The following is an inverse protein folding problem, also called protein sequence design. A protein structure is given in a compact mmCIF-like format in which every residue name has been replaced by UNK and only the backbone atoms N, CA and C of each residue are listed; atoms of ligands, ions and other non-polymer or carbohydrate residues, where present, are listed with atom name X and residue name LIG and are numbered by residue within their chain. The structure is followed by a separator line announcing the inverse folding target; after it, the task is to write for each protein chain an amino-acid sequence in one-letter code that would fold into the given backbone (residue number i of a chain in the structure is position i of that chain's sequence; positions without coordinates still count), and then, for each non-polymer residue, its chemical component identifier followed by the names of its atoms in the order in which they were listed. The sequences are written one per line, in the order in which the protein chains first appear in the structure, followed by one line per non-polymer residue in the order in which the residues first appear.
data_IF_272966916564
#
_entry.id   IF_272966916564
#
_cell.length_a   1.000
_cell.length_b   1.000
_cell.length_c   1.000
_cell.angle_alpha   90.00
_cell.angle_beta   90.00
_cell.angle_gamma   90.00
#
_symmetry.space_group_name_H-M   'P 1'
#
loop_
_entity.id
_entity.type
_entity.pdbx_description
1 polymer ?
#
# COMPACT_ATOMS: atom_id res chain seq x y z
N UNK A 1 -11.29 0.37 -12.65
CA UNK A 1 -10.57 -1.02 -11.75
C UNK A 1 -9.35 -0.56 -11.09
N UNK A 2 -8.75 -1.04 -10.07
CA UNK A 2 -7.66 -0.95 -9.19
C UNK A 2 -6.43 0.06 -9.64
N UNK A 3 -6.06 -0.43 -11.03
CA UNK A 3 -5.42 -0.18 -11.22
C UNK A 3 -5.51 1.57 -12.46
N UNK A 4 -6.71 2.26 -12.32
CA UNK A 4 -7.50 3.07 -12.92
C UNK A 4 -7.50 3.73 -11.83
N UNK A 5 -7.46 3.61 -10.43
CA UNK A 5 -7.72 4.49 -9.48
C UNK A 5 -6.14 4.19 -8.91
N UNK A 6 -4.87 3.67 -9.15
CA UNK A 6 -3.62 4.21 -8.71
C UNK A 6 -3.19 4.95 -9.46
N UNK A 7 -3.16 5.18 -11.19
CA UNK A 7 -3.02 6.01 -11.89
C UNK A 7 -3.45 7.26 -11.76
N UNK A 8 -4.49 7.06 -10.65
CA UNK A 8 -5.58 8.51 -10.05
C UNK A 8 -4.40 9.47 -9.21
N UNK A 9 -3.75 8.60 -8.35
CA UNK A 9 -3.38 9.01 -7.24
C UNK A 9 -1.88 9.06 -7.29
N UNK A 10 -1.02 8.05 -8.32
CA UNK A 10 0.88 8.15 -8.97
C UNK A 10 1.14 8.54 -9.90
N UNK A 11 1.74 8.41 -10.48
CA UNK A 11 2.43 8.53 -11.84
C UNK A 11 2.50 7.22 -12.30
N UNK A 12 2.70 7.55 -13.65
CA UNK A 12 2.47 6.13 -14.30
C UNK A 12 4.07 5.56 -14.29
N UNK A 13 3.96 4.35 -14.04
CA UNK A 13 5.79 3.85 -13.69
C UNK A 13 6.43 2.98 -14.77
N UNK A 14 7.17 2.60 -14.90
CA UNK A 14 8.29 2.33 -16.11
C UNK A 14 7.99 0.85 -16.61
N UNK A 15 7.50 -0.27 -15.38
CA UNK A 15 7.55 -1.70 -14.96
C UNK A 15 6.97 -2.01 -14.10
N UNK A 16 5.96 -2.58 -14.51
CA UNK A 16 5.33 -3.13 -12.99
C UNK A 16 5.57 -4.62 -12.99
N UNK A 17 5.66 -5.29 -11.90
CA UNK A 17 5.94 -6.42 -11.26
C UNK A 17 4.85 -6.82 -10.68
N UNK A 18 4.09 -7.82 -11.31
CA UNK A 18 2.52 -8.79 -10.57
C UNK A 18 3.18 -10.49 -10.40
N UNK A 19 2.42 -10.91 -9.88
CA UNK A 19 2.61 -12.41 -9.65
C UNK A 19 2.09 -13.06 -11.15
N UNK A 20 2.28 -14.11 -11.67
CA UNK A 20 1.45 -15.27 -12.74
C UNK A 20 0.21 -14.94 -13.04
N UNK A 21 -0.70 -14.60 -12.40
CA UNK A 21 -2.26 -14.42 -12.32
C UNK A 21 -2.50 -13.84 -13.93
N UNK A 22 -3.76 -14.57 -14.42
CA UNK A 22 -3.80 -13.59 -16.14
C UNK A 22 -4.51 -12.93 -15.40
N UNK A 23 -5.53 -12.47 -14.81
CA UNK A 23 -6.39 -10.94 -14.18
C UNK A 23 -5.65 -9.78 -14.57
N UNK A 24 -4.15 -10.04 -14.24
CA UNK A 24 -3.59 -9.02 -14.24
C UNK A 24 -3.18 -8.16 -15.89
N UNK A 25 -2.90 -9.31 -16.46
CA UNK A 25 -2.52 -9.20 -17.99
C UNK A 25 -3.87 -8.39 -18.98
N UNK A 26 -4.69 -8.55 -18.68
CA UNK A 26 -6.16 -8.42 -18.74
C UNK A 26 -6.49 -6.80 -18.77
N UNK A 27 -6.24 -6.70 -17.32
CA UNK A 27 -6.86 -5.53 -16.40
C UNK A 27 -5.62 -4.75 -17.47
N UNK A 28 -4.11 -4.73 -17.35
CA UNK A 28 -3.29 -4.09 -17.62
C UNK A 28 -3.42 -3.67 -19.03
N UNK A 29 -4.08 -4.47 -20.24
CA UNK A 29 -4.42 -4.14 -21.92
C UNK A 29 -5.68 -2.97 -21.81
N UNK A 30 -6.36 -3.13 -20.86
CA UNK A 30 -7.59 -2.00 -20.76
C UNK A 30 -7.08 -1.07 -20.47
N UNK A 31 -6.07 -0.86 -20.35
CA UNK A 31 -5.87 0.53 -19.81
C UNK A 31 -4.76 1.05 -20.79
N UNK A 32 -5.05 2.36 -21.68
CA UNK A 32 -4.48 2.87 -22.84
C UNK A 32 -2.64 2.98 -22.27
N UNK A 33 -2.94 3.55 -21.32
CA UNK A 33 -1.30 4.31 -20.56
C UNK A 33 -0.51 3.11 -20.34
N UNK A 34 -0.98 2.42 -19.96
CA UNK A 34 0.11 1.32 -19.90
C UNK A 34 0.30 0.31 -20.99
N UNK A 35 0.15 -0.01 -21.99
CA UNK A 35 0.53 -0.16 -23.15
C UNK A 35 2.27 -0.35 -23.40
N UNK A 36 2.81 1.00 -23.21
CA UNK A 36 4.03 1.10 -23.46
C UNK A 36 4.81 0.65 -22.09
N UNK A 37 4.29 0.17 -20.89
CA UNK A 37 4.81 -0.08 -19.33
C UNK A 37 5.55 -1.45 -19.54
N UNK A 38 6.56 -1.89 -19.44
CA UNK A 38 7.08 -3.37 -19.07
C UNK A 38 5.93 -3.81 -18.21
N UNK A 39 5.51 -4.82 -18.24
CA UNK A 39 4.91 -5.64 -17.20
C UNK A 39 6.00 -7.37 -17.19
N UNK A 40 6.30 -7.44 -16.25
CA UNK A 40 7.08 -8.59 -15.76
C UNK A 40 6.39 -9.09 -14.81
N UNK A 41 5.86 -10.48 -15.25
CA UNK A 41 5.62 -11.62 -14.28
C UNK A 41 6.50 -12.22 -13.58
N UNK A 42 6.38 -12.08 -12.08
CA UNK A 42 7.09 -13.12 -11.12
C UNK A 42 6.58 -14.09 -10.70
N UNK A 43 8.38 -14.68 -10.64
CA UNK A 43 7.90 -16.12 -10.04
C UNK A 43 8.26 -16.42 -8.73
N UNK A 44 7.03 -16.37 -8.17
CA UNK A 44 7.04 -16.54 -6.45
C UNK A 44 7.94 -17.05 -6.02
N UNK A 45 8.57 -18.20 -6.81
CA UNK A 45 10.04 -18.76 -6.08
C UNK A 45 11.26 -18.04 -5.93
N UNK A 46 10.80 -16.86 -6.74
CA UNK A 46 12.65 -16.35 -6.49
C UNK A 46 12.33 -15.38 -5.58
N UNK A 47 11.45 -14.99 -4.81
CA UNK A 47 10.80 -14.67 -3.71
C UNK A 47 11.07 -13.05 -4.16
N UNK A 48 10.88 -12.69 -5.45
CA UNK A 48 11.01 -10.71 -5.97
C UNK A 48 9.81 -10.38 -5.38
N UNK A 49 8.59 -10.68 -4.90
CA UNK A 49 8.08 -10.18 -4.69
C UNK A 49 7.65 -10.16 -3.00
N UNK A 50 9.36 -10.71 -2.13
CA UNK A 50 8.46 -10.27 -1.11
C UNK A 50 8.25 -9.06 -0.31
N UNK A 51 8.63 -8.24 -0.88
CA UNK A 51 8.36 -6.58 -0.21
C UNK A 51 7.02 -6.29 -0.13
N UNK A 52 6.52 -6.67 -1.41
CA UNK A 52 5.20 -6.27 -1.35
C UNK A 52 4.26 -7.22 -0.33
N UNK A 53 4.75 -8.41 -0.04
CA UNK A 53 4.31 -9.57 0.40
C UNK A 53 4.13 -8.99 2.13
N UNK A 54 5.33 -8.73 2.37
CA UNK A 54 6.25 -7.71 3.64
C UNK A 54 4.87 -6.93 3.90
N UNK A 55 4.73 -5.75 2.81
CA UNK A 55 3.85 -4.68 2.41
C UNK A 55 2.48 -4.78 3.31
N UNK A 56 2.01 -6.41 3.42
CA UNK A 56 0.68 -6.89 3.04
C UNK A 56 0.53 -7.04 4.65
N UNK A 57 1.87 -7.56 5.32
CA UNK A 57 1.54 -7.99 6.69
C UNK A 57 0.52 -7.75 7.93
N UNK A 58 1.04 -5.81 8.13
CA UNK A 58 0.37 -5.05 9.41
C UNK A 58 -0.99 -4.97 9.03
N UNK A 59 -1.55 -4.95 7.99
CA UNK A 59 -2.89 -4.94 7.15
C UNK A 59 -3.76 -6.13 8.05
N UNK A 60 -3.06 -7.01 7.43
CA UNK A 60 -3.60 -8.92 7.44
C UNK A 60 -3.70 -8.71 9.35
N UNK A 61 -2.13 -8.25 9.64
CA UNK A 61 -2.08 -8.37 11.18
C UNK A 61 -3.78 -8.19 12.23
N UNK A 62 -3.84 -6.48 11.42
CA UNK A 62 -4.86 -5.64 12.29
C UNK A 62 -6.17 -6.51 11.86
N UNK A 63 -6.75 -6.88 10.82
CA UNK A 63 -7.97 -7.64 9.82
C UNK A 63 -7.68 -8.70 10.69
N UNK A 64 -6.94 -9.29 11.41
CA UNK A 64 -7.21 -10.64 11.85
C UNK A 64 -7.35 -10.05 13.19
N UNK A 65 -6.80 -9.42 14.01
CA UNK A 65 -7.15 -9.20 15.57
C UNK A 65 -8.91 -8.38 15.60
N UNK A 66 -9.29 -8.18 14.39
CA UNK A 66 -10.45 -7.65 14.07
C UNK A 66 -11.58 -9.05 13.67
N UNK A 67 -11.08 -9.96 14.10
CA UNK A 67 -11.81 -11.67 13.86
C UNK A 67 -12.53 -11.24 12.55
N UNK A 68 -11.74 -10.28 11.47
CA UNK A 68 -12.62 -10.02 10.02
C UNK A 68 -13.76 -9.34 10.09
N UNK A 69 -14.30 -8.54 9.25
CA UNK A 69 -15.24 -7.66 8.78
C UNK A 69 -16.27 -8.19 7.89
N UNK A 70 -17.87 -8.23 8.75
CA UNK A 70 -18.70 -8.62 8.06
C UNK A 70 -19.71 -8.14 6.97
N UNK A 71 -18.96 -7.29 6.96
CA UNK A 71 -19.44 -5.89 5.72
C UNK A 71 -18.52 -5.63 5.04
N UNK A 72 -18.45 -5.25 3.42
CA UNK A 72 -17.54 -4.75 2.42
C UNK A 72 -17.05 -3.31 3.09
N UNK A 73 -18.15 -2.30 3.58
CA UNK A 73 -18.00 -1.12 3.52
C UNK A 73 -17.21 -0.85 4.62
N UNK A 74 -17.06 -1.22 5.81
CA UNK A 74 -16.62 -1.59 7.33
C UNK A 74 -14.88 -1.79 6.98
N UNK A 75 -14.84 -2.71 5.87
CA UNK A 75 -13.68 -3.61 5.41
C UNK A 75 -12.71 -1.99 4.80
N UNK A 76 -13.53 -1.40 3.95
CA UNK A 76 -12.68 -0.25 2.81
C UNK A 76 -12.76 0.72 4.01
N UNK A 77 -13.10 1.49 4.73
CA UNK A 77 -13.42 2.54 5.63
C UNK A 77 -11.93 2.34 6.38
N UNK A 78 -11.82 0.89 7.28
CA UNK A 78 -10.90 0.77 8.12
C UNK A 78 -9.39 0.61 7.28
N UNK A 79 -9.83 -0.15 6.06
CA UNK A 79 -8.20 -0.21 4.71
C UNK A 79 -8.12 1.46 4.64
N UNK A 80 -8.62 2.00 4.51
CA UNK A 80 -8.58 3.51 4.50
C UNK A 80 -7.76 4.68 5.92
N UNK A 81 -8.35 4.49 6.47
CA UNK A 81 -7.75 4.85 7.92
C UNK A 81 -6.67 4.31 7.92
N UNK A 82 -6.35 2.81 8.16
CA UNK A 82 -5.45 2.14 7.99
C UNK A 82 -3.90 2.02 7.20
N UNK A 83 -4.10 2.49 6.12
CA UNK A 83 -3.45 2.64 5.04
C UNK A 83 -2.62 4.66 5.85
N UNK A 84 -3.57 5.62 5.49
CA UNK A 84 -3.45 6.83 6.18
C UNK A 84 -2.42 6.89 7.71
N UNK A 85 -2.92 5.63 8.22
CA UNK A 85 -2.17 6.09 9.73
C UNK A 85 -0.85 5.41 9.52
N UNK A 86 -0.88 4.09 8.92
CA UNK A 86 0.28 3.20 8.28
C UNK A 86 1.45 3.67 7.48
N UNK A 87 0.76 4.53 6.42
CA UNK A 87 1.98 5.60 5.63
C UNK A 87 2.56 6.69 6.39
N UNK A 88 1.95 7.38 7.83
CA UNK A 88 2.77 8.25 8.44
C UNK A 88 3.58 8.16 9.29
N UNK A 89 3.45 6.42 9.66
CA UNK A 89 4.49 6.26 10.72
C UNK A 89 5.67 4.88 10.50
N UNK A 90 5.19 4.43 9.14
CA UNK A 90 6.00 2.77 8.63
C UNK A 90 7.48 3.65 8.16
N UNK A 91 7.99 3.77 8.73
CA UNK A 91 9.47 4.17 8.21
C UNK A 91 9.83 2.99 8.09
N UNK A 92 10.41 2.63 5.97
CA UNK A 92 11.05 1.47 6.07
C UNK A 92 11.97 1.08 6.82
N UNK A 93 12.56 0.07 6.71
CA UNK A 93 13.95 0.06 7.76
C UNK A 93 14.99 0.58 7.07
N UNK A 94 14.90 1.66 7.31
CA UNK A 94 16.07 2.78 6.97
C UNK A 94 17.19 2.64 7.54
N UNK A 95 18.28 3.20 7.28
CA UNK A 95 19.64 3.43 7.43
C UNK A 95 19.62 4.86 8.12
N UNK A 96 18.72 5.07 8.51
CA UNK A 96 18.81 6.24 8.83
C UNK A 96 19.43 6.60 10.45
N UNK A 97 20.36 7.73 11.18
CA UNK A 97 20.42 7.61 12.46
C UNK A 97 19.07 7.85 13.06
N UNK A 98 18.88 7.17 14.67
CA UNK A 98 18.26 6.89 15.56
C UNK A 98 17.56 8.25 16.12
N UNK A 99 17.86 9.13 16.03
CA UNK A 99 17.35 10.58 16.36
C UNK A 99 16.83 11.16 14.97
N UNK A 100 17.19 11.14 13.71
CA UNK A 100 16.25 11.40 12.89
C UNK A 100 14.76 10.94 12.85
N UNK A 101 15.00 9.32 13.02
CA UNK A 101 13.75 8.18 12.95
C UNK A 101 12.53 9.01 13.95
N UNK A 102 13.59 9.16 15.59
CA UNK A 102 12.73 9.59 16.81
C UNK A 102 11.85 11.17 16.32
N UNK A 103 12.73 12.18 15.01
CA UNK A 103 12.07 13.45 15.12
C UNK A 103 11.16 12.57 14.33
N UNK A 104 11.28 11.97 13.17
CA UNK A 104 9.67 11.72 12.04
C UNK A 104 8.78 11.26 12.63
N UNK A 105 8.81 10.38 14.11
CA UNK A 105 7.82 9.53 14.88
C UNK A 105 7.15 10.86 15.47
N UNK A 106 7.56 11.64 16.12
CA UNK A 106 6.88 12.95 16.70
C UNK A 106 6.57 13.77 15.20
N UNK A 107 6.69 14.02 14.45
CA UNK A 107 6.20 14.66 13.76
C UNK A 107 5.08 13.76 12.66
N UNK A 108 5.10 12.73 12.80
CA UNK A 108 4.27 12.12 12.55
C UNK A 108 2.59 11.94 13.64
N UNK A 109 2.89 11.76 14.39
CA UNK A 109 2.36 11.68 15.54
C UNK A 109 1.47 13.43 15.99
N UNK A 110 2.26 14.35 15.41
CA UNK A 110 1.32 15.40 15.92
C UNK A 110 0.55 15.44 14.46
N UNK A 111 0.70 15.11 13.25
CA UNK A 111 -0.02 15.54 12.60
C UNK A 111 -0.78 14.18 12.70
N UNK A 112 -1.16 13.52 13.29
CA UNK A 112 -2.07 12.50 13.48
C UNK A 112 -3.15 13.21 14.31
N UNK A 113 -2.41 13.55 15.60
CA UNK A 113 -3.66 14.02 16.38
C UNK A 113 -3.83 15.98 15.92
N UNK A 114 -3.50 16.44 14.99
CA UNK A 114 -4.25 17.52 14.36
C UNK A 114 -5.25 16.50 13.49
N UNK A 115 -4.95 15.70 12.65
CA UNK A 115 -6.30 14.96 11.93
C UNK A 115 -7.46 15.03 12.65
N UNK A 116 -6.91 14.19 14.06
CA UNK A 116 -7.97 13.58 14.59
C UNK A 116 -8.95 14.84 15.10
N UNK A 117 -8.36 15.83 15.58
CA UNK A 117 -8.92 17.13 16.11
C UNK A 117 -9.70 17.92 14.83
N UNK A 118 -9.58 17.91 13.53
CA UNK A 118 -10.11 18.17 12.66
C UNK A 118 -11.63 17.73 12.48
N UNK A 119 -11.53 15.95 12.75
CA UNK A 119 -12.63 15.38 12.44
C UNK A 119 -13.85 15.45 13.67
N UNK A 120 -13.36 15.34 14.77
CA UNK A 120 -14.01 15.80 15.62
C UNK A 120 -14.67 17.03 15.78
#
# INVERSE_FOLDING_TARGET
SFFVRLLGEYDVPEVIHTDKLWSYGAALREIPVLHDVEHVQVVSTARCNNLVEQSHRPTRQQERGQLGFKRRKRTQEFLALHARVSNLHRHTRTTVPATLRRSHQSAALLRLREAMQQVA
#
